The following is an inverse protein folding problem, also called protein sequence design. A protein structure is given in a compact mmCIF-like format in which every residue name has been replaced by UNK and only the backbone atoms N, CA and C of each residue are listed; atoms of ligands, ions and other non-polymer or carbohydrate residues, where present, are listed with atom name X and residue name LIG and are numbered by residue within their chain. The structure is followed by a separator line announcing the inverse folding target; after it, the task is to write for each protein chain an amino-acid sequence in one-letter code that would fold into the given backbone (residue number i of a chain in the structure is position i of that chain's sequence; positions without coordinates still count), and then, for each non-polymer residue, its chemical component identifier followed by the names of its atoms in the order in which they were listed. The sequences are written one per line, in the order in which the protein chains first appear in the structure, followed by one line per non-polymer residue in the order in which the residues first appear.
data_IF_444594658177
#
_entry.id   IF_444594658177
#
_cell.length_a   1.000
_cell.length_b   1.000
_cell.length_c   1.000
_cell.angle_alpha   90.00
_cell.angle_beta   90.00
_cell.angle_gamma   90.00
#
_symmetry.space_group_name_H-M   'P 1'
#
loop_
_entity.id
_entity.type
_entity.pdbx_description
1 polymer ?
#
# COMPACT_ATOMS: atom_id res chain seq x y z
N UNK A 1 -20.51 -3.80 17.76
CA UNK A 1 -20.83 -5.69 18.50
C UNK A 1 -20.64 -6.26 17.51
N UNK A 2 -21.09 -6.69 16.45
CA UNK A 2 -20.97 -7.25 15.40
C UNK A 2 -20.51 -6.68 14.43
N UNK A 3 -20.42 -5.46 13.92
CA UNK A 3 -19.31 -4.83 12.99
C UNK A 3 -18.19 -5.03 13.19
N UNK A 4 -17.16 -4.69 14.58
CA UNK A 4 -16.34 -4.73 14.98
C UNK A 4 -15.30 -5.99 14.88
N UNK A 5 -16.23 -7.50 15.02
CA UNK A 5 -15.55 -8.75 14.60
C UNK A 5 -15.71 -8.93 12.91
N UNK A 6 -17.28 -8.31 12.22
CA UNK A 6 -16.81 -8.50 10.67
C UNK A 6 -15.65 -7.67 10.27
N UNK A 7 -15.12 -6.70 10.87
CA UNK A 7 -14.01 -5.78 10.69
C UNK A 7 -12.84 -6.55 10.82
N UNK A 8 -12.75 -6.98 12.01
CA UNK A 8 -11.41 -7.43 12.26
C UNK A 8 -11.17 -8.72 11.80
N UNK A 9 -12.45 -9.66 11.10
CA UNK A 9 -12.02 -10.33 10.01
C UNK A 9 -12.02 -10.37 8.95
N UNK A 10 -12.55 -9.40 8.35
CA UNK A 10 -12.02 -8.57 6.87
C UNK A 10 -10.96 -8.08 6.74
N UNK A 11 -9.94 -7.82 8.21
CA UNK A 11 -8.89 -7.13 7.79
C UNK A 11 -7.52 -8.49 8.06
N UNK A 12 -8.41 -9.80 7.84
CA UNK A 12 -7.22 -10.75 7.70
C UNK A 12 -7.13 -11.15 7.14
N UNK A 13 -8.56 -11.50 6.63
CA UNK A 13 -9.72 -12.52 5.43
C UNK A 13 -8.93 -11.74 4.07
N UNK A 14 -9.03 -10.82 3.97
CA UNK A 14 -8.78 -10.10 2.60
C UNK A 14 -6.96 -9.69 2.13
N UNK A 15 -6.26 -9.96 3.18
CA UNK A 15 -4.88 -10.13 2.88
C UNK A 15 -4.57 -11.40 2.67
N UNK A 16 -4.70 -12.15 3.40
CA UNK A 16 -5.20 -13.94 3.08
C UNK A 16 -5.59 -14.39 1.94
N UNK A 17 -6.53 -13.87 1.11
CA UNK A 17 -7.31 -13.78 -0.20
C UNK A 17 -6.04 -13.70 -1.44
N UNK A 18 -5.64 -12.30 -0.65
CA UNK A 18 -4.58 -11.89 -1.69
C UNK A 18 -3.42 -12.50 -1.67
N UNK A 19 -3.08 -13.42 -0.71
CA UNK A 19 -1.50 -14.11 -0.59
C UNK A 19 -1.78 -15.39 -1.16
N UNK A 20 -2.97 -15.80 -1.34
CA UNK A 20 -3.79 -17.43 -2.05
C UNK A 20 -3.42 -16.95 -3.25
N UNK A 21 -4.45 -16.12 -3.88
CA UNK A 21 -4.35 -15.43 -5.41
C UNK A 21 -2.98 -15.34 -5.88
N UNK A 22 -2.39 -14.79 -5.29
CA UNK A 22 -0.68 -14.47 -5.68
C UNK A 22 0.27 -16.12 -5.79
N UNK A 23 -0.10 -16.55 -4.76
CA UNK A 23 0.50 -18.22 -4.89
C UNK A 23 -0.19 -19.10 -5.84
N UNK A 24 -1.35 -18.75 -6.28
CA UNK A 24 -1.97 -19.79 -7.67
C UNK A 24 -1.80 -19.16 -8.71
N UNK A 25 -1.38 -17.99 -8.90
CA UNK A 25 -0.53 -17.16 -9.90
C UNK A 25 0.84 -17.91 -10.21
N UNK A 26 1.60 -17.92 -9.12
CA UNK A 26 3.30 -18.21 -9.16
C UNK A 26 3.07 -19.48 -9.31
N UNK A 27 2.71 -20.32 -8.36
CA UNK A 27 2.89 -21.81 -8.81
C UNK A 27 2.45 -22.52 -10.00
N UNK A 28 1.27 -21.71 -10.76
CA UNK A 28 1.24 -22.52 -12.10
C UNK A 28 1.85 -21.77 -13.46
N UNK A 29 2.39 -20.48 -12.75
CA UNK A 29 3.18 -19.62 -14.10
C UNK A 29 5.03 -19.72 -13.73
N UNK A 30 5.21 -20.02 -13.01
CA UNK A 30 6.97 -20.00 -12.85
C UNK A 30 7.62 -21.25 -11.58
N UNK A 31 6.39 -22.41 -10.77
CA UNK A 31 6.97 -23.35 -10.36
C UNK A 31 7.44 -23.21 -9.36
N UNK A 32 7.08 -22.09 -8.66
CA UNK A 32 7.67 -21.42 -7.13
C UNK A 32 7.09 -22.54 -6.10
N UNK A 33 7.80 -22.88 -4.85
CA UNK A 33 7.28 -23.32 -3.80
C UNK A 33 6.06 -22.79 -3.05
N UNK A 34 5.21 -23.17 -3.37
CA UNK A 34 3.70 -22.82 -2.52
C UNK A 34 3.52 -21.79 -1.16
N UNK A 35 4.74 -22.73 -0.73
CA UNK A 35 4.56 -21.99 0.76
C UNK A 35 5.58 -20.30 0.83
N UNK A 36 6.38 -20.66 -0.28
CA UNK A 36 7.16 -18.99 -0.34
C UNK A 36 6.82 -17.66 -1.33
N UNK A 37 5.49 -18.23 -2.40
CA UNK A 37 4.78 -17.43 -2.68
C UNK A 37 3.35 -16.72 -1.97
N UNK A 38 2.89 -18.03 -0.81
CA UNK A 38 1.92 -17.68 0.39
C UNK A 38 2.80 -16.52 0.93
N UNK A 39 3.73 -16.41 1.19
CA UNK A 39 4.85 -15.38 2.02
C UNK A 39 5.03 -14.65 1.74
N UNK A 40 5.37 -14.60 0.41
CA UNK A 40 5.46 -13.32 -0.37
C UNK A 40 4.37 -12.43 -0.77
N UNK A 41 3.26 -13.02 -1.58
CA UNK A 41 1.73 -12.79 -1.03
C UNK A 41 1.16 -11.92 -0.07
N UNK A 42 1.22 -12.62 1.09
CA UNK A 42 1.36 -12.36 2.17
C UNK A 42 1.56 -10.74 3.01
N UNK A 43 2.87 -11.11 2.28
CA UNK A 43 3.99 -9.45 2.80
C UNK A 43 2.95 -8.49 2.09
N UNK A 44 3.59 -8.57 0.79
CA UNK A 44 2.79 -7.78 -0.51
C UNK A 44 1.39 -7.74 -0.20
N UNK A 45 0.51 -8.42 0.46
CA UNK A 45 -0.80 -8.01 0.68
C UNK A 45 -1.39 -7.33 1.43
N UNK A 46 -0.63 -7.46 2.77
CA UNK A 46 -0.45 -6.28 3.78
C UNK A 46 -0.06 -5.56 3.69
N UNK A 47 1.29 -5.45 2.89
CA UNK A 47 2.00 -3.74 3.06
C UNK A 47 0.97 -2.91 1.88
N UNK A 48 0.18 -3.45 0.82
CA UNK A 48 -0.62 -2.62 0.15
C UNK A 48 -1.59 -2.25 1.04
N UNK A 49 -2.24 -3.14 2.02
CA UNK A 49 -3.97 -2.79 2.97
C UNK A 49 -3.10 -1.80 4.10
N UNK A 50 -1.72 -1.98 4.26
CA UNK A 50 -1.50 -1.23 5.94
C UNK A 50 -1.01 0.40 5.22
N UNK A 51 -0.10 0.55 4.01
CA UNK A 51 -0.21 1.95 3.26
C UNK A 51 -1.92 2.13 2.85
N UNK A 52 -2.23 2.02 2.67
CA UNK A 52 -4.35 2.65 2.35
C UNK A 52 -4.65 2.92 3.28
N UNK A 53 -4.42 1.82 4.64
CA UNK A 53 -4.81 2.29 6.21
C UNK A 53 -4.55 3.41 6.56
N UNK A 54 -2.88 3.18 6.61
CA UNK A 54 -2.20 5.02 7.05
C UNK A 54 -2.67 6.00 6.21
N UNK A 55 -2.82 5.83 4.85
CA UNK A 55 -3.14 7.19 4.58
C UNK A 55 -4.31 8.01 4.70
N UNK A 56 -5.48 6.87 4.67
CA UNK A 56 -6.88 7.49 5.09
C UNK A 56 -6.46 8.64 6.56
N UNK A 57 -5.99 8.23 7.50
CA UNK A 57 -5.99 9.02 8.79
C UNK A 57 -5.43 10.63 8.46
N UNK A 58 -4.45 10.14 7.90
CA UNK A 58 -3.28 11.23 6.81
C UNK A 58 -4.24 12.50 6.01
N UNK A 59 -4.33 11.91 5.05
CA UNK A 59 -6.03 12.46 4.61
C UNK A 59 -7.13 13.61 5.26
N UNK A 60 -7.78 12.74 5.86
CA UNK A 60 -8.79 12.94 6.90
C UNK A 60 -8.32 13.73 7.96
N UNK A 61 -6.97 14.05 8.55
CA UNK A 61 -6.51 14.96 9.57
C UNK A 61 -5.82 16.41 8.56
N UNK A 62 -5.33 16.25 7.48
CA UNK A 62 -5.13 17.12 7.02
C UNK A 62 -6.48 18.31 6.57
N UNK A 63 -7.46 17.59 5.69
CA UNK A 63 -8.31 18.23 5.17
C UNK A 63 -9.81 17.96 6.15
N UNK A 64 -10.16 17.85 6.99
CA UNK A 64 -11.21 17.53 7.75
C UNK A 64 -12.12 16.98 7.44
N UNK A 65 -11.52 16.08 6.59
CA UNK A 65 -12.60 14.76 6.49
C UNK A 65 -13.20 14.87 5.10
N UNK A 66 -12.86 15.73 4.49
CA UNK A 66 -13.51 16.15 3.01
C UNK A 66 -12.67 15.65 1.71
N UNK A 67 -11.32 15.36 2.14
CA UNK A 67 -10.26 15.41 0.77
C UNK A 67 -10.55 13.69 0.75
N UNK A 68 -11.00 12.78 1.50
CA UNK A 68 -11.40 10.93 1.36
C UNK A 68 -12.05 10.67 0.24
N UNK A 69 -13.13 11.35 -0.22
CA UNK A 69 -13.51 10.87 -1.35
C UNK A 69 -12.88 11.28 -2.52
N UNK A 70 -12.39 12.28 -2.97
CA UNK A 70 -11.80 13.14 -3.96
C UNK A 70 -10.65 11.70 -4.56
N UNK A 71 -9.89 11.84 -3.23
CA UNK A 71 -8.52 10.70 -2.97
C UNK A 71 -8.92 9.65 -3.64
N UNK A 72 -10.13 8.78 -2.96
CA UNK A 72 -10.75 7.16 -3.33
C UNK A 72 -11.06 7.14 -5.06
N UNK A 73 -11.71 8.60 -5.35
CA UNK A 73 -11.74 8.36 -6.69
C UNK A 73 -10.95 8.56 -7.66
N UNK A 74 -9.91 9.74 -7.62
CA UNK A 74 -8.49 9.62 -7.71
C UNK A 74 -7.68 8.17 -8.06
N UNK A 75 -8.07 7.17 -7.10
CA UNK A 75 -7.39 5.84 -7.02
C UNK A 75 -7.74 5.22 -7.54
N UNK A 76 -9.40 5.21 -7.62
CA UNK A 76 -9.93 4.37 -8.53
C UNK A 76 -9.93 4.61 -10.14
N UNK A 77 -9.76 5.75 -10.47
CA UNK A 77 -9.61 6.15 -11.60
C UNK A 77 -7.74 6.01 -12.29
N UNK A 78 -6.88 6.12 -11.67
CA UNK A 78 -5.86 5.39 -11.60
C UNK A 78 -5.61 4.25 -11.86
N UNK A 79 -6.33 3.52 -10.96
CA UNK A 79 -6.55 2.13 -10.87
C UNK A 79 -6.92 1.48 -12.34
N UNK A 80 -7.88 2.22 -12.83
CA UNK A 80 -8.95 1.72 -14.00
C UNK A 80 -8.13 1.91 -15.04
N UNK A 81 -7.10 2.86 -15.08
CA UNK A 81 -6.19 3.13 -16.32
C UNK A 81 -5.36 2.49 -16.22
N UNK A 82 -4.68 2.13 -15.07
CA UNK A 82 -3.36 0.91 -15.10
C UNK A 82 -3.85 -0.47 -15.26
N UNK A 83 -5.07 -0.71 -15.00
CA UNK A 83 -5.41 -1.63 -15.39
C UNK A 83 -5.70 -2.45 -16.97
N UNK A 84 -6.36 -1.34 -17.38
CA UNK A 84 -6.41 -1.23 -19.39
C UNK A 84 -5.05 -1.23 -19.99
N UNK A 85 -4.03 -0.28 -19.25
CA UNK A 85 -2.52 0.11 -19.55
C UNK A 85 -2.11 -1.13 -19.30
N UNK A 86 -1.96 -2.30 -18.34
CA UNK A 86 -1.57 -3.22 -18.34
C UNK A 86 -1.82 -4.58 -18.83
N UNK A 87 -3.65 -4.65 -19.80
CA UNK A 87 -3.80 -5.00 -20.49
C UNK A 87 -3.85 -4.82 -21.81
N UNK A 88 -3.74 -3.92 -22.47
CA UNK A 88 -3.40 -3.71 -24.01
C UNK A 88 -1.71 -3.42 -23.78
N UNK A 89 -1.00 -3.01 -23.15
CA UNK A 89 0.50 -2.49 -23.27
C UNK A 89 1.15 -3.14 -21.87
N UNK A 90 1.72 -4.10 -21.59
CA UNK A 90 2.24 -4.83 -20.67
C UNK A 90 3.76 -3.88 -20.09
N UNK A 91 4.40 -3.59 -21.39
CA UNK A 91 5.67 -3.35 -21.05
C UNK A 91 5.44 -1.57 -20.53
N UNK A 92 4.51 -1.11 -21.12
CA UNK A 92 4.26 0.22 -20.75
C UNK A 92 3.97 0.85 -19.42
N UNK A 93 2.58 -0.69 -18.71
CA UNK A 93 2.77 -0.58 -17.57
C UNK A 93 3.36 -0.68 -16.74
N UNK A 94 4.53 -1.80 -16.98
CA UNK A 94 5.80 -1.75 -16.15
C UNK A 94 6.71 -0.42 -15.48
N UNK A 95 6.89 0.13 -16.69
CA UNK A 95 7.50 1.13 -16.70
C UNK A 95 6.69 2.52 -15.87
N UNK A 96 5.94 2.59 -15.93
CA UNK A 96 4.45 3.31 -15.54
C UNK A 96 4.57 3.04 -13.79
N UNK A 97 4.37 1.56 -13.57
CA UNK A 97 4.63 1.04 -12.19
C UNK A 97 5.59 1.52 -11.58
N UNK A 98 6.99 1.37 -11.86
CA UNK A 98 8.35 1.36 -11.98
C UNK A 98 8.46 3.10 -11.21
N UNK A 99 7.84 4.02 -11.93
CA UNK A 99 7.95 5.32 -11.93
C UNK A 99 7.05 5.71 -10.83
N UNK A 100 5.78 5.22 -10.45
CA UNK A 100 5.50 5.44 -9.55
C UNK A 100 5.72 4.66 -7.96
N UNK A 101 6.58 4.06 -8.34
CA UNK A 101 7.42 3.28 -7.41
C UNK A 101 8.57 3.94 -7.10
N UNK A 102 8.97 4.81 -8.00
CA UNK A 102 10.31 5.26 -7.75
C UNK A 102 9.89 6.75 -6.75
N UNK A 103 8.75 7.07 -7.32
CA UNK A 103 8.64 9.03 -7.33
C UNK A 103 7.63 8.47 -5.17
N UNK A 104 7.14 7.16 -5.08
CA UNK A 104 6.57 6.96 -3.47
C UNK A 104 8.12 6.66 -2.89
N UNK A 105 8.49 6.08 -3.00
CA UNK A 105 10.34 5.61 -2.44
C UNK A 105 11.18 7.23 -2.40
N UNK A 106 11.01 8.07 -3.13
CA UNK A 106 11.32 9.66 -3.24
C UNK A 106 10.71 10.41 -1.93
N UNK A 107 9.70 9.98 -2.29
CA UNK A 107 8.85 10.91 -1.23
C UNK A 107 8.70 10.65 0.69
N UNK A 108 8.54 9.41 0.42
CA UNK A 108 8.88 8.81 1.91
C UNK A 108 10.38 9.18 2.69
N UNK A 109 11.47 8.68 1.50
CA UNK A 109 12.90 9.05 2.23
C UNK A 109 12.84 10.73 2.70
N UNK A 110 12.32 11.78 2.01
CA UNK A 110 12.41 13.09 1.92
C UNK A 110 11.04 13.42 3.16
N UNK A 111 10.05 12.22 3.31
CA UNK A 111 9.55 12.91 4.58
C UNK A 111 10.25 12.03 6.06
N UNK A 112 10.97 11.42 5.74
CA UNK A 112 11.85 10.68 6.64
C UNK A 112 12.48 11.55 7.26
N UNK A 113 13.42 12.50 6.47
CA UNK A 113 14.18 13.55 6.48
C UNK A 113 13.96 14.48 7.26
N UNK A 114 12.75 14.78 7.19
CA UNK A 114 12.01 15.73 7.46
C UNK A 114 11.70 15.94 9.13
N UNK A 115 11.05 14.41 9.33
CA UNK A 115 11.01 13.81 11.02
C UNK A 115 12.25 13.52 11.75
N UNK A 116 13.78 13.99 11.21
CA UNK A 116 15.00 13.38 12.22
C UNK A 116 14.55 14.62 13.09
N UNK A 117 14.56 14.04 14.71
CA UNK A 117 14.46 15.15 15.55
C UNK A 117 15.79 15.71 15.50
N UNK A 118 15.83 16.87 16.07
CA UNK A 118 15.95 18.09 16.57
C UNK A 118 16.56 17.69 17.55
N UNK A 119 17.17 16.57 18.26
CA UNK A 119 17.76 16.96 19.63
C UNK A 119 17.95 18.03 20.33
N UNK A 120 16.81 18.17 21.12
CA UNK A 120 16.95 19.33 21.71
C UNK A 120 18.28 19.43 22.86
N UNK A 121 19.26 19.76 22.86
CA UNK A 121 20.38 20.13 23.65
C UNK A 121 20.13 20.28 25.30
N UNK A 122 20.56 19.99 26.00
CA UNK A 122 20.71 19.88 27.39
C UNK A 122 21.03 20.97 27.61
N UNK A 123 20.36 21.99 28.47
CA UNK A 123 20.86 23.39 28.72
C UNK A 123 21.08 22.41 30.08
N UNK A 124 21.88 22.09 30.92
CA UNK A 124 22.55 22.10 32.27
C UNK A 124 22.63 23.59 33.01
N UNK A 125 22.33 24.17 33.64
CA UNK A 125 21.92 25.41 34.21
C UNK A 125 22.46 24.35 35.99
N UNK A 126 23.43 25.11 36.41
CA UNK A 126 23.97 24.95 38.03
C UNK A 126 24.86 26.38 38.06
#
# INVERSE_FOLDING_TARGET
GVDHINDAIQTFVRPAAGAILFAANTGVVSGMDTTLALICGLILASGVHATKAAARPVVNGATMGIGAPFISVAEDVLATIGSLLAIFFPILFLLFAALLGYLAYRLIKRARRLRAPRTAQPTVTT
#
